data_IF_499922487924
#
_entry.id   IF_499922487924
#
_cell.length_a   1.000
_cell.length_b   1.000
_cell.length_c   1.000
_cell.angle_alpha   90.00
_cell.angle_beta   90.00
_cell.angle_gamma   90.00
#
_symmetry.space_group_name_H-M   'P 1'
#
loop_
_entity.id
_entity.type
_entity.pdbx_description
1 polymer ?
#
# COMPACT_ATOMS: atom_id res chain seq x y z
N UNK A 1 -31.29 16.70 41.72
CA UNK A 1 -31.62 15.85 40.56
C UNK A 1 -31.90 17.25 39.09
N UNK A 2 -32.32 18.52 39.90
CA UNK A 2 -33.15 19.82 39.30
C UNK A 2 -31.50 20.23 38.90
N UNK A 3 -30.57 20.57 39.64
CA UNK A 3 -29.60 20.91 39.03
C UNK A 3 -29.32 20.75 37.25
N UNK A 4 -28.81 19.12 37.12
CA UNK A 4 -28.67 18.28 36.03
C UNK A 4 -29.83 19.31 35.10
N UNK A 5 -31.19 18.87 34.98
CA UNK A 5 -32.40 18.76 34.71
C UNK A 5 -32.40 20.42 34.49
N UNK A 6 -31.80 21.36 35.06
CA UNK A 6 -31.55 22.90 34.67
C UNK A 6 -30.55 23.17 33.46
N UNK A 7 -29.51 22.32 33.77
CA UNK A 7 -28.60 22.70 33.21
C UNK A 7 -28.92 22.03 31.61
N UNK A 8 -29.51 21.05 31.87
CA UNK A 8 -29.64 20.24 29.97
C UNK A 8 -30.77 21.71 29.35
N UNK A 9 -31.54 21.82 30.23
CA UNK A 9 -32.67 23.12 30.04
C UNK A 9 -31.98 24.19 29.17
N UNK A 10 -31.39 25.04 30.17
CA UNK A 10 -30.22 25.81 29.75
C UNK A 10 -29.56 25.93 28.03
N UNK A 11 -28.80 24.55 28.19
CA UNK A 11 -28.50 24.31 26.64
C UNK A 11 -29.46 24.32 25.36
N UNK A 12 -30.27 23.20 26.35
CA UNK A 12 -31.01 23.47 24.80
C UNK A 12 -32.32 25.04 24.38
N UNK A 13 -31.73 26.36 25.12
CA UNK A 13 -32.44 27.51 25.25
C UNK A 13 -31.12 28.32 24.49
N UNK A 14 -29.85 27.42 24.13
CA UNK A 14 -29.02 28.60 23.68
C UNK A 14 -29.40 28.75 21.86
N UNK A 15 -29.27 30.19 21.29
CA UNK A 15 -29.29 29.71 19.73
C UNK A 15 -28.47 28.82 18.97
N UNK A 16 -28.83 27.70 17.99
CA UNK A 16 -28.41 27.38 17.39
C UNK A 16 -27.03 27.57 16.98
N UNK A 17 -26.46 28.83 17.02
CA UNK A 17 -25.03 29.82 16.76
C UNK A 17 -24.42 29.40 17.12
N UNK A 18 -24.75 29.65 18.72
CA UNK A 18 -23.72 29.18 19.88
C UNK A 18 -23.26 27.78 19.72
N UNK A 19 -24.26 26.68 19.60
CA UNK A 19 -24.05 25.40 19.32
C UNK A 19 -23.26 25.06 18.56
N UNK A 20 -23.34 25.49 16.97
CA UNK A 20 -22.77 25.60 15.89
C UNK A 20 -21.48 26.14 16.25
N UNK A 21 -20.65 27.42 16.74
CA UNK A 21 -19.65 27.85 17.22
C UNK A 21 -18.64 27.04 17.99
N UNK A 22 -19.72 26.29 19.17
CA UNK A 22 -18.61 25.51 19.88
C UNK A 22 -18.08 24.52 19.95
N UNK A 23 -19.31 23.75 18.41
CA UNK A 23 -18.81 22.23 17.71
C UNK A 23 -17.79 22.74 16.74
N UNK A 24 -17.79 23.53 16.16
CA UNK A 24 -16.54 24.31 14.76
C UNK A 24 -15.46 24.64 15.98
N UNK A 25 -15.48 25.09 17.10
CA UNK A 25 -13.97 25.34 18.08
C UNK A 25 -13.53 24.09 18.34
N UNK A 26 -14.82 23.53 18.71
CA UNK A 26 -14.34 21.80 19.47
C UNK A 26 -13.55 21.19 18.25
N UNK A 27 -14.00 21.02 16.77
CA UNK A 27 -13.78 20.69 15.83
C UNK A 27 -11.57 21.17 15.28
N UNK A 28 -12.04 22.43 15.20
CA UNK A 28 -10.62 22.84 15.07
C UNK A 28 -9.51 22.90 15.84
N UNK A 29 -10.02 22.48 17.62
CA UNK A 29 -8.80 22.16 18.32
C UNK A 29 -8.48 20.78 18.29
N UNK A 30 -9.48 20.05 18.44
CA UNK A 30 -9.11 18.38 17.79
C UNK A 30 -8.49 18.42 16.77
N UNK A 31 -8.85 19.17 15.89
CA UNK A 31 -7.74 19.41 14.12
C UNK A 31 -6.51 19.35 14.35
N UNK A 32 -6.13 20.80 15.30
CA UNK A 32 -4.80 21.05 15.39
C UNK A 32 -3.75 20.03 16.26
N UNK A 33 -4.52 19.51 17.49
CA UNK A 33 -3.78 18.92 18.32
C UNK A 33 -4.11 17.29 18.44
N UNK A 34 -5.14 16.73 17.64
CA UNK A 34 -5.10 15.33 17.81
C UNK A 34 -4.80 14.67 16.32
N UNK A 35 -5.07 15.74 15.29
CA UNK A 35 -4.91 15.55 13.69
C UNK A 35 -3.63 15.47 13.37
N UNK A 36 -3.45 17.29 13.31
CA UNK A 36 -2.01 17.70 12.79
C UNK A 36 -0.70 17.01 13.66
N UNK A 37 -0.26 15.97 13.18
CA UNK A 37 0.74 15.76 13.83
C UNK A 37 1.92 15.14 13.36
N UNK A 38 3.23 15.56 13.54
CA UNK A 38 4.20 14.68 13.32
C UNK A 38 4.02 13.40 13.37
N UNK A 39 4.96 12.46 12.24
CA UNK A 39 4.24 10.76 11.57
C UNK A 39 5.18 10.17 13.27
N UNK A 40 4.70 9.72 13.31
CA UNK A 40 5.33 8.70 14.61
C UNK A 40 6.24 7.86 13.69
N UNK A 41 7.66 7.66 13.77
CA UNK A 41 8.46 6.98 13.08
C UNK A 41 8.76 6.07 14.51
N UNK A 42 8.78 4.59 14.12
CA UNK A 42 9.35 3.73 14.70
C UNK A 42 10.86 3.03 13.90
N UNK A 43 11.53 2.98 14.77
CA UNK A 43 12.72 2.46 13.58
C UNK A 43 13.59 2.46 14.86
N UNK A 44 14.74 1.45 14.88
CA UNK A 44 15.89 1.17 15.91
C UNK A 44 16.78 2.32 16.03
N UNK A 45 17.72 2.59 17.39
CA UNK A 45 18.29 4.31 16.86
C UNK A 45 19.80 3.25 16.08
N UNK A 46 19.88 4.12 15.32
CA UNK A 46 21.49 3.84 14.23
C UNK A 46 21.37 4.90 13.04
N UNK A 47 21.85 3.94 12.40
CA UNK A 47 22.47 4.80 10.93
C UNK A 47 21.02 5.09 10.21
N UNK A 48 20.22 3.91 9.73
CA UNK A 48 19.11 3.71 9.36
C UNK A 48 18.07 5.28 10.02
N UNK A 49 17.67 5.22 10.93
CA UNK A 49 16.97 6.48 11.46
C UNK A 49 17.64 7.75 11.61
N UNK A 50 18.77 7.85 11.75
CA UNK A 50 20.05 8.90 11.70
C UNK A 50 19.64 9.34 9.99
N UNK A 51 19.54 8.53 8.80
CA UNK A 51 19.46 8.76 7.57
C UNK A 51 18.51 9.19 7.41
N UNK A 52 16.81 8.50 7.44
CA UNK A 52 15.38 8.63 7.69
C UNK A 52 14.78 10.42 8.16
N UNK A 53 16.01 10.57 9.49
CA UNK A 53 15.86 12.03 9.94
C UNK A 53 16.26 13.05 9.40
N UNK A 54 17.36 12.80 8.73
CA UNK A 54 18.10 13.69 8.13
C UNK A 54 18.09 14.26 6.86
N UNK A 55 17.18 13.01 6.01
CA UNK A 55 17.29 13.17 4.45
C UNK A 55 16.61 13.00 3.96
N UNK A 56 14.82 12.65 4.61
CA UNK A 56 13.69 12.65 4.56
C UNK A 56 12.61 13.35 5.58
N UNK A 57 12.65 14.98 4.88
CA UNK A 57 12.52 16.06 5.63
C UNK A 57 10.91 15.92 5.93
N UNK A 58 10.08 14.92 5.41
CA UNK A 58 9.02 14.89 5.61
C UNK A 58 8.56 14.10 6.79
N UNK A 59 9.42 13.30 7.18
CA UNK A 59 9.33 13.04 8.44
C UNK A 59 9.22 13.74 9.76
N UNK A 60 9.74 14.79 9.53
CA UNK A 60 9.99 15.52 10.69
C UNK A 60 9.04 16.70 10.34
N UNK A 61 8.35 16.86 9.46
CA UNK A 61 7.51 17.81 9.26
C UNK A 61 5.85 17.74 10.01
N UNK A 62 4.76 18.16 10.05
CA UNK A 62 3.94 17.96 10.67
C UNK A 62 3.07 17.37 9.37
N UNK A 63 2.64 16.44 9.46
CA UNK A 63 1.10 15.85 8.28
C UNK A 63 -0.12 16.56 8.90
N UNK A 64 -0.70 17.12 7.35
CA UNK A 64 -2.19 17.71 7.81
C UNK A 64 -3.05 16.93 7.31
N UNK A 65 -3.79 16.13 7.65
CA UNK A 65 -4.80 15.26 6.54
C UNK A 65 -6.00 16.30 6.33
N UNK A 66 -6.39 15.94 5.44
CA UNK A 66 -7.61 16.81 4.87
C UNK A 66 -8.43 17.50 5.78
N UNK A 67 -8.74 18.37 5.88
CA UNK A 67 -9.59 19.05 6.98
C UNK A 67 -10.69 18.79 7.43
N UNK A 68 -11.72 18.58 6.31
CA UNK A 68 -13.06 17.89 6.17
C UNK A 68 -13.42 16.88 5.84
N UNK A 69 -12.18 15.67 5.60
CA UNK A 69 -12.11 14.13 5.07
C UNK A 69 -12.34 13.24 6.25
N UNK A 70 -12.95 13.33 7.38
CA UNK A 70 -12.13 13.08 8.57
C UNK A 70 -12.56 10.93 8.69
N UNK A 71 -13.27 10.84 7.63
CA UNK A 71 -13.68 9.77 7.61
C UNK A 71 -12.23 8.68 7.22
N UNK A 72 -11.93 7.45 8.23
CA UNK A 72 -10.89 7.09 7.02
C UNK A 72 -11.40 6.13 5.60
N UNK A 73 -12.29 5.19 5.47
CA UNK A 73 -13.28 4.98 4.13
C UNK A 73 -12.99 5.99 3.34
N UNK A 74 -13.90 7.31 3.79
CA UNK A 74 -14.12 8.42 3.01
C UNK A 74 -13.12 9.17 2.75
N UNK A 75 -11.65 9.25 3.14
CA UNK A 75 -10.62 9.67 2.57
C UNK A 75 -10.07 8.61 1.42
N UNK A 76 -10.23 7.24 1.59
CA UNK A 76 -9.67 6.31 0.79
C UNK A 76 -10.34 6.44 -0.61
N UNK A 77 -11.69 6.65 -0.33
CA UNK A 77 -12.29 6.82 -1.64
C UNK A 77 -12.81 8.12 -2.29
N UNK A 78 -12.24 9.31 -1.18
CA UNK A 78 -12.36 10.66 -2.19
C UNK A 78 -10.93 10.99 -2.41
N UNK A 79 -10.14 10.13 -2.19
CA UNK A 79 -8.71 10.34 -2.46
C UNK A 79 -8.56 9.58 -3.91
N UNK A 80 -9.29 8.27 -4.56
CA UNK A 80 -9.31 8.52 -5.61
C UNK A 80 -10.06 8.95 -6.65
N UNK A 81 -11.35 9.57 -6.22
CA UNK A 81 -11.81 10.88 -7.30
C UNK A 81 -11.05 11.98 -7.39
N UNK A 82 -10.75 12.63 -6.30
CA UNK A 82 -9.54 13.54 -6.45
C UNK A 82 -8.33 13.20 -7.28
N UNK A 83 -8.12 11.90 -7.09
CA UNK A 83 -6.96 11.94 -8.16
C UNK A 83 -7.18 11.44 -10.09
N UNK A 84 -8.25 11.35 -9.75
CA UNK A 84 -8.66 10.78 -11.70
C UNK A 84 -8.91 11.90 -12.12
N UNK A 85 -8.80 13.12 -10.83
CA UNK A 85 -8.91 14.52 -11.64
C UNK A 85 -8.07 15.32 -11.72
N UNK A 86 -6.46 15.17 -10.98
CA UNK A 86 -5.93 15.59 -10.87
C UNK A 86 -4.61 14.84 -11.57
N UNK A 87 -4.70 13.89 -11.68
CA UNK A 87 -3.77 12.79 -12.21
C UNK A 87 -3.98 12.46 -13.67
N UNK A 88 -2.84 12.93 -14.76
CA UNK A 88 -2.71 12.58 -16.00
C UNK A 88 -2.76 11.04 -16.42
N UNK A 89 -3.42 11.17 -17.53
CA UNK A 89 -3.01 9.71 -18.00
C UNK A 89 -1.78 10.00 -18.52
N UNK A 90 -1.28 8.61 -18.18
CA UNK A 90 0.67 8.07 -18.37
C UNK A 90 0.52 7.02 -19.70
N UNK A 91 1.10 7.22 -20.77
CA UNK A 91 1.71 6.87 -21.47
C UNK A 91 2.93 5.73 -21.11
N UNK A 92 2.53 4.35 -20.85
CA UNK A 92 3.53 3.36 -20.45
C UNK A 92 4.30 3.00 -21.91
N UNK A 93 5.42 2.46 -21.53
CA UNK A 93 5.91 1.09 -22.49
C UNK A 93 5.71 0.10 -21.93
N UNK A 94 4.68 -0.37 -22.54
CA UNK A 94 4.36 -1.87 -22.22
C UNK A 94 5.08 -3.23 -22.51
N UNK A 95 5.16 -3.88 -22.03
CA UNK A 95 6.03 -4.80 -22.34
C UNK A 95 5.54 -6.32 -21.60
N UNK A 96 5.42 -7.70 -22.13
CA UNK A 96 4.68 -8.40 -21.73
C UNK A 96 5.97 -9.41 -21.21
N UNK A 97 6.11 -9.81 -20.27
CA UNK A 97 6.71 -10.99 -19.76
C UNK A 97 6.35 -12.29 -19.83
N UNK A 98 6.81 -13.31 -20.59
CA UNK A 98 6.41 -14.98 -20.33
C UNK A 98 7.26 -15.14 -18.87
N UNK A 99 6.58 -15.76 -17.81
CA UNK A 99 7.12 -16.97 -17.10
C UNK A 99 7.20 -18.03 -17.00
N UNK A 100 7.98 -18.83 -16.41
CA UNK A 100 9.05 -19.66 -16.44
C UNK A 100 7.74 -20.88 -16.54
N UNK A 101 6.78 -20.99 -16.05
CA UNK A 101 5.73 -21.80 -16.05
C UNK A 101 4.75 -21.68 -16.99
N UNK A 102 5.04 -20.85 -18.24
CA UNK A 102 4.44 -20.18 -19.37
C UNK A 102 3.28 -19.49 -19.67
N UNK A 103 3.10 -19.22 -18.12
CA UNK A 103 1.90 -17.69 -17.74
C UNK A 103 2.98 -16.09 -18.20
N UNK A 104 2.05 -15.05 -18.03
CA UNK A 104 1.81 -13.92 -18.97
C UNK A 104 1.70 -12.87 -17.55
N UNK A 105 2.72 -12.26 -17.37
CA UNK A 105 2.66 -10.59 -16.27
C UNK A 105 2.65 -9.74 -17.83
N UNK A 106 2.48 -8.02 -17.42
CA UNK A 106 2.58 -7.09 -17.82
C UNK A 106 3.60 -6.05 -17.03
N UNK A 107 4.67 -5.74 -17.83
CA UNK A 107 5.56 -4.26 -17.61
C UNK A 107 5.12 -3.07 -18.23
N UNK A 108 4.60 -2.32 -17.25
CA UNK A 108 4.43 -0.68 -17.51
C UNK A 108 5.41 -0.32 -17.29
N UNK A 109 6.46 0.43 -18.57
CA UNK A 109 7.95 1.32 -18.11
C UNK A 109 7.50 2.82 -18.10
N UNK A 110 7.82 3.51 -17.33
CA UNK A 110 7.44 4.68 -17.50
C UNK A 110 9.59 5.22 -17.03
N UNK A 111 9.93 5.76 -18.12
CA UNK A 111 11.29 6.43 -18.44
C UNK A 111 11.12 8.23 -17.71
N UNK A 112 12.15 8.49 -16.93
CA UNK A 112 12.44 10.05 -16.23
C UNK A 112 12.55 11.02 -17.14
N UNK A 113 13.23 10.76 -18.45
CA UNK A 113 13.89 11.39 -19.44
C UNK A 113 13.90 9.97 -20.84
N UNK A 114 13.46 11.09 -21.95
CA UNK A 114 14.03 9.74 -23.12
C UNK A 114 14.97 9.41 -23.39
N UNK A 115 15.86 8.58 -23.51
CA UNK A 115 16.61 7.39 -23.74
C UNK A 115 17.65 7.52 -22.65
N UNK A 116 17.05 7.40 -21.15
CA UNK A 116 18.30 7.45 -19.96
C UNK A 116 18.83 6.47 -20.20
N UNK A 117 19.95 6.97 -19.24
CA UNK A 117 21.08 5.44 -18.89
C UNK A 117 20.45 4.39 -18.70
N UNK A 118 20.88 3.23 -19.20
CA UNK A 118 21.04 1.70 -18.64
C UNK A 118 20.92 2.04 -17.38
N UNK A 119 21.88 2.67 -16.43
CA UNK A 119 22.17 2.74 -15.19
C UNK A 119 21.26 3.91 -13.98
N UNK A 120 20.07 3.86 -14.91
CA UNK A 120 19.40 4.68 -14.29
C UNK A 120 18.56 4.06 -12.80
N UNK A 121 18.59 4.64 -11.60
CA UNK A 121 17.75 3.96 -10.87
C UNK A 121 16.43 3.59 -11.22
N UNK A 122 15.69 2.50 -10.60
CA UNK A 122 14.81 1.54 -11.44
C UNK A 122 14.04 1.11 -10.34
N UNK A 123 12.76 1.59 -10.07
CA UNK A 123 11.63 1.26 -8.66
C UNK A 123 10.24 0.70 -9.64
N UNK A 124 10.07 -0.83 -9.23
CA UNK A 124 9.57 -1.93 -9.41
C UNK A 124 7.67 -1.23 -8.53
N UNK A 125 7.10 -0.96 -9.11
CA UNK A 125 5.94 -0.58 -8.56
C UNK A 125 4.79 -1.44 -8.17
N UNK A 126 4.31 -1.89 -7.34
CA UNK A 126 3.64 -3.58 -7.27
C UNK A 126 2.06 -3.00 -6.52
N UNK A 127 1.20 -2.96 -7.37
CA UNK A 127 0.02 -2.17 -7.35
C UNK A 127 -0.78 -3.37 -6.03
N UNK A 128 -2.06 -2.84 -5.33
CA UNK A 128 -2.94 -3.63 -4.71
C UNK A 128 -3.67 -4.50 -5.27
N UNK A 129 -4.56 -5.48 -4.53
CA UNK A 129 -5.49 -6.35 -4.51
C UNK A 129 -6.18 -6.08 -6.15
N UNK A 130 -6.73 -5.47 -6.79
CA UNK A 130 -7.09 -5.46 -8.09
C UNK A 130 -6.55 -3.94 -8.96
N UNK A 131 -5.32 -3.51 -8.55
CA UNK A 131 -4.94 -2.21 -9.06
C UNK A 131 -4.07 -2.99 -9.88
N UNK A 132 -3.72 -1.78 -10.88
CA UNK A 132 -2.66 -2.07 -12.24
C UNK A 132 -2.41 -0.22 -12.59
N UNK A 133 -1.56 -0.76 -13.53
CA UNK A 133 -0.48 0.79 -13.85
C UNK A 133 -1.61 2.13 -14.17
N UNK A 134 -3.20 1.75 -14.55
CA UNK A 134 -3.51 2.80 -14.96
C UNK A 134 -4.19 3.54 -13.18
N UNK A 135 -4.03 3.05 -12.49
CA UNK A 135 -4.88 3.06 -11.33
C UNK A 135 -4.22 4.68 -10.79
N UNK A 136 -5.04 5.48 -10.11
CA UNK A 136 -4.45 6.90 -9.83
C UNK A 136 -3.59 6.83 -9.04
N UNK A 137 -3.66 5.95 -7.51
CA UNK A 137 -2.83 5.81 -6.85
C UNK A 137 -1.04 5.57 -7.46
N UNK A 138 -1.35 4.77 -8.35
CA UNK A 138 -0.09 3.77 -9.03
C UNK A 138 0.77 5.10 -9.70
N UNK A 139 0.08 5.85 -10.99
CA UNK A 139 0.34 7.03 -11.82
C UNK A 139 0.81 8.18 -10.89
N UNK A 140 0.52 8.12 -9.63
CA UNK A 140 0.79 9.28 -9.08
C UNK A 140 2.11 9.05 -8.38
N UNK A 141 2.15 7.41 -7.96
CA UNK A 141 3.82 6.97 -7.65
C UNK A 141 4.94 7.09 -9.10
N UNK A 142 4.25 6.66 -9.74
CA UNK A 142 5.15 6.72 -11.09
C UNK A 142 5.18 8.11 -11.26
N UNK A 143 4.49 9.06 -11.23
CA UNK A 143 4.77 10.74 -11.79
C UNK A 143 6.04 11.16 -11.03
N UNK A 144 5.47 10.54 -9.64
CA UNK A 144 6.93 11.20 -8.15
C UNK A 144 8.19 10.55 -8.60
N UNK A 145 8.16 9.38 -8.99
CA UNK A 145 9.68 8.88 -9.06
C UNK A 145 10.13 9.26 -10.41
N UNK A 146 9.53 9.52 -11.48
CA UNK A 146 9.98 10.55 -12.33
C UNK A 146 10.38 12.14 -12.22
N UNK A 147 10.17 12.56 -11.28
CA UNK A 147 10.30 14.17 -10.94
C UNK A 147 11.71 14.46 -10.33
N UNK A 148 11.96 12.87 -9.64
CA UNK A 148 13.20 12.86 -9.16
C UNK A 148 14.31 11.79 -9.78
N UNK A 149 14.21 11.80 -10.98
CA UNK A 149 15.01 10.76 -11.97
C UNK A 149 14.87 9.33 -11.79
N UNK A 150 13.83 8.83 -11.61
CA UNK A 150 13.77 7.44 -11.16
C UNK A 150 13.08 6.65 -12.05
N UNK A 151 13.61 5.54 -13.43
CA UNK A 151 12.55 4.72 -14.12
C UNK A 151 11.60 4.32 -13.00
N UNK A 152 10.39 3.94 -13.64
CA UNK A 152 9.21 3.49 -12.85
C UNK A 152 8.82 1.99 -13.55
N UNK A 153 8.59 0.88 -13.42
CA UNK A 153 8.25 -0.07 -13.36
C UNK A 153 6.60 -0.66 -12.91
N UNK A 154 5.88 -0.57 -13.60
CA UNK A 154 4.87 -1.33 -12.58
C UNK A 154 4.77 -2.56 -13.22
N UNK A 155 4.58 -3.50 -12.27
CA UNK A 155 3.95 -5.01 -12.35
C UNK A 155 2.57 -5.11 -11.97
N UNK A 156 2.04 -5.45 -13.43
CA UNK A 156 0.80 -5.80 -13.43
C UNK A 156 0.82 -7.26 -12.66
N UNK A 157 -0.01 -7.67 -12.46
CA UNK A 157 -0.12 -9.20 -11.77
C UNK A 157 -1.15 -9.71 -12.79
N UNK A 158 -1.10 -11.30 -13.51
CA UNK A 158 -1.18 -12.42 -13.61
C UNK A 158 -2.52 -11.96 -14.08
N UNK A 159 -3.19 -11.56 -15.24
CA UNK A 159 -4.99 -11.62 -15.71
C UNK A 159 -5.28 -9.82 -15.04
N UNK A 160 -3.99 -9.16 -14.97
CA UNK A 160 -4.79 -8.10 -14.48
C UNK A 160 -4.07 -7.07 -15.22
N UNK A 161 -4.46 -5.64 -15.73
CA UNK A 161 -4.02 -4.47 -16.66
C UNK A 161 -3.75 -4.54 -17.74
N UNK A 162 -5.03 -5.54 -18.43
CA UNK A 162 -5.66 -5.90 -19.90
C UNK A 162 -5.20 -6.95 -20.71
N UNK A 163 -4.40 -7.77 -20.08
CA UNK A 163 -3.71 -8.85 -20.36
C UNK A 163 -4.56 -10.20 -20.20
N UNK A 164 -5.03 -10.99 -20.87
CA UNK A 164 -5.51 -12.22 -20.64
C UNK A 164 -4.63 -13.14 -19.32
N UNK A 165 -5.39 -13.70 -18.88
CA UNK A 165 -5.05 -15.00 -18.31
C UNK A 165 -4.13 -16.25 -18.76
N UNK A 166 -3.49 -16.70 -19.19
CA UNK A 166 -2.79 -17.96 -20.06
C UNK A 166 -2.68 -19.00 -19.45
N UNK A 167 -2.45 -19.02 -17.93
CA UNK A 167 -2.34 -20.05 -17.10
C UNK A 167 -3.07 -20.49 -16.21
N UNK A 168 -3.84 -21.71 -15.69
CA UNK A 168 -4.60 -21.39 -14.28
C UNK A 168 -4.60 -20.88 -13.38
N UNK A 169 -3.15 -20.87 -13.20
CA UNK A 169 -2.48 -19.75 -11.86
C UNK A 169 -2.91 -18.28 -12.00
N UNK A 170 -2.94 -18.13 -10.82
CA UNK A 170 -3.51 -16.37 -10.01
C UNK A 170 -2.24 -15.79 -9.46
N UNK A 171 -2.59 -14.77 -8.98
CA UNK A 171 -1.81 -14.36 -7.78
C UNK A 171 -2.40 -14.33 -6.38
N UNK A 172 -1.53 -14.57 -5.33
CA UNK A 172 -1.94 -13.76 -4.11
C UNK A 172 -1.32 -13.57 -3.29
N UNK A 173 -0.97 -12.54 -1.99
CA UNK A 173 -0.68 -11.72 -1.15
C UNK A 173 0.77 -12.72 -0.31
N UNK A 174 0.85 -14.04 -0.18
CA UNK A 174 2.07 -14.37 0.24
C UNK A 174 2.68 -15.04 -1.26
N UNK A 175 2.38 -15.15 -2.10
CA UNK A 175 3.24 -15.08 -3.33
C UNK A 175 4.25 -14.38 -3.75
N UNK A 176 5.35 -14.72 -3.83
CA UNK A 176 6.40 -13.76 -4.84
C UNK A 176 7.12 -14.47 -5.48
N UNK A 177 6.76 -15.44 -6.19
CA UNK A 177 7.54 -16.34 -7.13
C UNK A 177 7.66 -15.11 -8.52
N UNK A 178 6.50 -15.14 -9.26
CA UNK A 178 6.38 -13.85 -10.01
C UNK A 178 7.23 -12.45 -9.93
N UNK A 179 7.14 -12.10 -8.74
CA UNK A 179 8.08 -10.93 -8.11
C UNK A 179 9.27 -11.26 -8.40
N UNK A 180 10.15 -12.67 -8.06
CA UNK A 180 11.33 -13.20 -8.55
C UNK A 180 12.02 -13.08 -10.01
N UNK A 181 11.07 -13.34 -10.63
CA UNK A 181 11.30 -13.47 -12.48
C UNK A 181 11.19 -12.06 -12.41
N UNK A 182 10.56 -11.43 -12.00
CA UNK A 182 10.66 -9.76 -12.80
C UNK A 182 11.56 -9.28 -12.34
N UNK A 183 12.04 -9.40 -10.97
CA UNK A 183 13.40 -8.88 -10.45
C UNK A 183 14.90 -9.43 -11.39
N UNK A 184 14.92 -10.50 -11.58
CA UNK A 184 15.89 -11.29 -12.53
C UNK A 184 15.66 -9.94 -13.81
N UNK A 185 14.29 -10.70 -14.10
CA UNK A 185 14.20 -9.51 -16.28
C UNK A 185 14.82 -8.20 -15.71
N UNK A 186 14.02 -6.97 -14.92
CA UNK A 186 14.63 -5.62 -14.79
C UNK A 186 15.96 -5.46 -14.52
N UNK A 187 16.90 -6.58 -13.80
CA UNK A 187 17.74 -6.02 -13.80
C UNK A 187 18.69 -6.68 -15.26
N UNK A 188 18.26 -7.41 -15.63
CA UNK A 188 18.67 -7.58 -17.51
C UNK A 188 18.82 -7.01 -17.85
N UNK A 189 17.13 -6.11 -18.47
CA UNK A 189 17.19 -4.92 -19.29
C UNK A 189 18.01 -3.86 -18.25
N UNK A 190 18.10 -3.21 -17.33
CA UNK A 190 18.89 -2.06 -16.86
C UNK A 190 19.89 -2.76 -15.74
N UNK A 191 21.02 -3.38 -16.66
CA UNK A 191 22.51 -3.79 -15.87
C UNK A 191 22.82 -2.40 -15.39
N UNK A 192 23.41 -3.07 -13.82
CA UNK A 192 24.28 -2.24 -13.22
C UNK A 192 23.54 -0.70 -12.71
N UNK A 193 21.73 -1.03 -12.71
CA UNK A 193 20.89 0.21 -12.03
C UNK A 193 20.72 -0.22 -10.89
N UNK A 194 21.24 0.65 -9.38
CA UNK A 194 20.10 0.15 -8.68
C UNK A 194 18.84 0.05 -8.65
N UNK A 195 18.49 -0.77 -8.42
CA UNK A 195 17.21 -1.63 -8.29
C UNK A 195 16.39 -1.61 -6.96
N UNK A 196 15.74 -0.89 -6.55
CA UNK A 196 14.22 -1.05 -5.59
C UNK A 196 13.11 -1.16 -5.84
N UNK A 197 12.42 -1.16 -5.04
CA UNK A 197 10.78 -1.61 -4.85
C UNK A 197 9.60 -1.24 -3.86
N UNK A 198 8.11 -0.69 -4.93
CA UNK A 198 6.90 -0.26 -3.40
C UNK A 198 6.38 -0.81 -4.06
N UNK A 199 5.42 -1.65 -2.84
CA UNK A 199 4.49 -2.47 -2.79
C UNK A 199 3.59 -1.55 -1.29
N UNK A 200 2.11 -1.37 -2.34
CA UNK A 200 0.65 -0.81 -1.74
C UNK A 200 -0.16 -1.92 -1.55
N UNK A 201 -0.36 -1.83 -0.31
CA UNK A 201 -1.49 -3.14 -0.01
C UNK A 201 -1.02 -4.50 0.20
N UNK A 202 -1.98 -5.20 -0.68
CA UNK A 202 -1.74 -6.27 -0.81
C UNK A 202 -0.45 -6.91 -1.82
N UNK A 203 -0.41 -5.32 -2.55
CA UNK A 203 1.36 -5.29 -3.31
C UNK A 203 2.41 -5.90 -2.45
N UNK A 204 2.04 -4.55 -1.07
CA UNK A 204 3.25 -4.84 -0.22
C UNK A 204 3.75 -6.15 0.71
N UNK A 205 2.38 -6.81 0.70
CA UNK A 205 2.48 -7.90 1.05
C UNK A 205 3.54 -8.87 0.58
N UNK A 206 3.38 -8.76 -1.14
CA UNK A 206 3.97 -9.61 -2.06
C UNK A 206 5.56 -9.20 -1.74
N UNK A 207 5.88 -8.17 -2.04
CA UNK A 207 7.20 -7.37 -1.55
C UNK A 207 7.73 -7.85 -0.34
N UNK A 208 6.86 -7.67 0.67
CA UNK A 208 7.33 -7.95 2.06
C UNK A 208 7.89 -9.68 2.04
N UNK A 209 7.24 -10.81 1.54
CA UNK A 209 7.50 -11.88 1.34
C UNK A 209 8.41 -12.13 1.03
N UNK A 210 8.85 -11.49 -0.52
CA UNK A 210 9.87 -11.67 -1.49
C UNK A 210 10.97 -10.96 -0.28
N UNK A 211 11.17 -9.78 -0.04
CA UNK A 211 12.47 -9.63 1.37
C UNK A 211 12.56 -10.64 1.88
N UNK A 212 11.66 -11.21 3.06
CA UNK A 212 11.84 -12.50 3.34
C UNK A 212 12.55 -13.40 3.00
N UNK A 213 12.51 -13.98 1.92
CA UNK A 213 12.46 -15.25 1.44
C UNK A 213 13.93 -15.11 0.46
N UNK A 214 14.53 -13.79 0.33
CA UNK A 214 15.64 -13.76 -1.18
C UNK A 214 16.72 -13.48 -0.05
N UNK A 215 16.91 -13.65 1.45
CA UNK A 215 18.50 -13.61 1.75
C UNK A 215 19.03 -14.08 1.45
N UNK A 216 20.68 -13.20 1.50
CA UNK A 216 21.89 -13.44 0.79
C UNK A 216 22.53 -13.63 -0.80
N UNK A 217 21.42 -13.20 -1.25
CA UNK A 217 21.18 -13.49 -2.94
C UNK A 217 21.13 -12.47 -3.22
N UNK A 218 21.82 -13.46 -5.02
CA UNK A 218 21.93 -11.74 -5.66
C UNK A 218 20.91 -11.12 -6.04
N UNK A 219 19.75 -11.16 -5.64
CA UNK A 219 18.75 -10.69 -5.78
C UNK A 219 18.20 -9.82 -5.19
N UNK A 220 18.81 -9.19 -3.82
CA UNK A 220 18.58 -8.42 -2.84
C UNK A 220 18.29 -6.88 -3.39
N UNK A 221 17.36 -6.55 -3.25
CA UNK A 221 16.98 -4.88 -3.68
C UNK A 221 17.82 -3.97 -2.70
N UNK A 222 18.33 -2.73 -3.46
CA UNK A 222 18.85 -1.47 -2.90
C UNK A 222 17.91 -1.08 -1.88
N UNK A 223 16.91 -1.28 -2.02
CA UNK A 223 16.33 -0.52 -0.41
C UNK A 223 14.50 -0.99 -1.40
N UNK A 224 12.93 -1.02 -0.34
CA UNK A 224 12.28 -1.00 -0.26
C UNK A 224 11.49 -0.02 0.22
N UNK A 225 10.06 0.51 0.07
CA UNK A 225 9.11 0.88 0.46
C UNK A 225 7.63 0.26 0.68
N UNK A 226 7.54 0.14 1.64
CA UNK A 226 5.84 -0.77 2.23
C UNK A 226 4.73 0.45 2.19
N UNK A 227 3.71 0.59 1.74
CA UNK A 227 2.66 1.60 1.97
C UNK A 227 1.55 0.94 1.94
N UNK A 228 0.44 0.96 3.57
CA UNK A 228 -0.78 0.57 3.95
C UNK A 228 -0.57 -0.94 3.82
N UNK A 229 0.24 -1.95 4.42
CA UNK A 229 0.24 -3.04 3.93
C UNK A 229 -0.51 -3.57 5.42
N UNK A 230 -1.49 -4.60 5.26
CA UNK A 230 -1.71 -5.19 6.34
C UNK A 230 -1.02 -5.84 6.63
N UNK A 231 -0.19 -5.89 7.59
CA UNK A 231 0.56 -6.74 8.18
C UNK A 231 0.52 -7.88 8.96
N UNK A 232 -0.93 -8.08 9.17
CA UNK A 232 -1.44 -8.74 10.04
C UNK A 232 -2.50 -9.13 9.65
N UNK A 233 -2.55 -10.08 8.46
CA UNK A 233 -3.76 -10.36 7.40
C UNK A 233 -4.96 -10.86 8.28
N UNK A 234 -4.71 -11.97 9.27
CA UNK A 234 -6.58 -12.16 9.81
C UNK A 234 -6.66 -11.07 10.59
N UNK A 235 -5.80 -10.26 11.41
CA UNK A 235 -6.62 -9.09 11.97
C UNK A 235 -6.97 -8.16 11.16
N UNK A 236 -6.42 -7.85 9.92
CA UNK A 236 -6.94 -7.07 9.19
C UNK A 236 -7.96 -7.32 8.45
N UNK A 237 -8.33 -8.18 8.10
CA UNK A 237 -9.39 -9.29 7.95
C UNK A 237 -10.95 -9.57 8.79
N UNK A 238 -10.88 -9.28 9.89
CA UNK A 238 -11.40 -9.31 11.31
C UNK A 238 -11.78 -7.94 11.13
N UNK A 239 -10.94 -6.66 11.00
CA UNK A 239 -11.15 -5.08 11.05
C UNK A 239 -12.21 -5.22 9.49
N UNK A 240 -11.81 -5.64 9.03
CA UNK A 240 -12.96 -5.32 7.42
C UNK A 240 -14.15 -5.99 7.68
N UNK A 241 -14.11 -7.04 8.83
CA UNK A 241 -15.21 -7.43 8.74
C UNK A 241 -16.37 -6.40 9.47
N UNK A 242 -15.72 -6.09 10.05
CA UNK A 242 -16.28 -5.13 11.99
C UNK A 242 -16.18 -3.70 11.52
N UNK A 243 -17.07 -2.88 12.03
CA UNK A 243 -18.44 -2.73 12.07
C UNK A 243 -18.95 -3.12 10.60
N UNK A 244 -20.51 -2.92 10.59
CA UNK A 244 -21.17 -2.91 9.31
C UNK A 244 -20.35 -2.15 8.32
N UNK A 245 -20.09 -0.68 8.56
CA UNK A 245 -19.78 0.00 7.00
C UNK A 245 -18.72 -0.66 6.34
N UNK A 246 -17.32 -1.42 7.14
CA UNK A 246 -16.53 -2.17 6.41
C UNK A 246 -16.92 -3.05 5.50
N UNK A 247 -18.05 -4.05 6.32
CA UNK A 247 -18.46 -5.30 5.86
C UNK A 247 -18.93 -4.30 4.04
N UNK A 248 -19.40 -3.12 4.26
CA UNK A 248 -20.12 -3.26 2.63
C UNK A 248 -18.44 -2.97 2.03
N UNK A 249 -17.41 -1.87 2.03
CA UNK A 249 -16.09 -2.08 1.58
C UNK A 249 -15.64 -3.82 1.20
N UNK A 250 -15.96 -4.71 2.61
CA UNK A 250 -15.06 -6.30 1.81
C UNK A 250 -16.06 -6.74 1.11
N UNK A 251 -17.81 -6.29 1.04
CA UNK A 251 -18.68 -7.06 -0.36
C UNK A 251 -17.79 -6.35 -1.43
N UNK A 252 -17.85 -5.69 -1.06
CA UNK A 252 -17.20 -4.79 -2.93
C UNK A 252 -15.93 -5.13 -3.77
N UNK A 253 -15.04 -5.61 -2.21
CA UNK A 253 -13.37 -5.61 -2.64
C UNK A 253 -13.77 -7.18 -3.00
N UNK A 254 -14.77 -8.76 -2.10
CA UNK A 254 -15.11 -9.32 -2.92
C UNK A 254 -15.87 -9.62 -4.03
N UNK A 255 -16.75 -8.75 -4.49
CA UNK A 255 -17.31 -8.37 -6.09
C UNK A 255 -16.35 -8.79 -6.72
N UNK A 256 -15.06 -7.82 -7.36
CA UNK A 256 -14.20 -7.29 -7.50
C UNK A 256 -13.36 -8.53 -7.84
N UNK A 257 -13.08 -9.41 -6.65
CA UNK A 257 -12.51 -10.71 -7.02
C UNK A 257 -13.53 -11.73 -7.74
N UNK A 258 -14.33 -11.95 -7.29
CA UNK A 258 -15.30 -12.87 -8.24
C UNK A 258 -15.38 -12.53 -9.48
N UNK A 259 -15.33 -10.67 -10.07
CA UNK A 259 -15.52 -10.54 -11.34
C UNK A 259 -14.23 -11.20 -12.17
N UNK A 260 -12.95 -10.87 -11.20
CA UNK A 260 -11.72 -11.29 -11.97
C UNK A 260 -11.81 -12.83 -12.32
N UNK A 261 -12.48 -13.61 -11.00
CA UNK A 261 -12.31 -15.33 -11.57
C UNK A 261 -13.42 -15.64 -12.43
N UNK A 262 -14.49 -14.86 -12.45
CA UNK A 262 -15.56 -14.84 -13.86
C UNK A 262 -14.63 -14.88 -15.24
N UNK A 263 -14.42 -13.46 -15.49
CA UNK A 263 -13.64 -13.14 -16.61
C UNK A 263 -12.76 -14.41 -16.74
N UNK A 264 -12.19 -14.91 -16.48
CA UNK A 264 -10.71 -16.01 -16.53
C UNK A 264 -11.67 -17.61 -16.07
N UNK A 265 -12.73 -17.70 -15.68
CA UNK A 265 -13.23 -19.05 -15.77
C UNK A 265 -12.62 -19.91 -15.96
N UNK A 266 -12.61 -19.78 -18.09
CA UNK A 266 -12.64 -20.65 -18.83
C UNK A 266 -11.13 -21.19 -18.91
N UNK A 267 -10.11 -20.55 -18.19
CA UNK A 267 -8.94 -20.62 -17.87
C UNK A 267 -8.17 -21.35 -16.97
N UNK A 268 -9.35 -21.03 -15.53
CA UNK A 268 -9.11 -21.89 -14.15
C UNK A 268 -9.83 -22.79 -13.87
N UNK A 269 -11.34 -23.33 -14.90
CA UNK A 269 -12.15 -24.22 -14.79
C UNK A 269 -11.31 -25.75 -14.49
N UNK A 270 -10.34 -26.12 -15.09
CA UNK A 270 -9.88 -27.32 -15.00
C UNK A 270 -9.44 -27.48 -13.56
N UNK A 271 -9.33 -26.88 -12.66
CA UNK A 271 -8.48 -26.68 -11.72
C UNK A 271 -9.75 -26.98 -10.13
N UNK A 272 -9.33 -26.99 -8.85
CA UNK A 272 -9.69 -27.77 -7.60
C UNK A 272 -10.83 -26.87 -7.24
N UNK A 273 -11.61 -25.95 -7.49
CA UNK A 273 -12.63 -25.01 -7.18
C UNK A 273 -13.98 -25.13 -7.98
N UNK A 274 -14.67 -25.27 -6.65
CA UNK A 274 -16.43 -24.89 -7.41
C UNK A 274 -16.58 -23.33 -7.80
N UNK A 275 -16.12 -23.28 -9.16
CA UNK A 275 -15.98 -22.03 -9.32
C UNK A 275 -17.56 -21.05 -9.08
N UNK A 276 -19.04 -21.31 -9.33
CA UNK A 276 -20.07 -21.19 -8.99
C UNK A 276 -20.52 -20.91 -7.31
N UNK A 277 -19.66 -21.43 -6.54
CA UNK A 277 -19.68 -21.14 -5.01
C UNK A 277 -18.41 -20.14 -4.74
N UNK A 278 -17.14 -20.23 -5.94
CA UNK A 278 -16.34 -19.02 -5.45
C UNK A 278 -16.96 -18.01 -5.79
N UNK A 279 -18.09 -18.08 -7.05
CA UNK A 279 -18.54 -16.27 -8.01
C UNK A 279 -19.48 -15.86 -6.90
N UNK A 280 -20.20 -16.72 -5.71
CA UNK A 280 -21.21 -16.66 -4.29
C UNK A 280 -20.63 -16.09 -3.10
N UNK A 281 -19.09 -15.71 -2.93
CA UNK A 281 -18.39 -14.76 -1.87
C UNK A 281 -18.15 -13.56 -1.62
N UNK A 282 -18.99 -13.20 -0.67
CA UNK A 282 -19.71 -12.06 -0.09
C UNK A 282 -18.16 -11.03 0.18
N UNK A 283 -17.04 -11.84 1.17
CA UNK A 283 -15.85 -11.43 1.95
C UNK A 283 -15.37 -11.94 1.34
N UNK A 284 -13.74 -11.18 1.54
CA UNK A 284 -12.59 -11.52 0.98
C UNK A 284 -12.14 -13.04 1.79
N UNK A 285 -12.47 -13.16 2.92
CA UNK A 285 -12.20 -14.06 3.52
C UNK A 285 -13.21 -15.35 3.24
N UNK A 286 -14.62 -15.53 2.57
CA UNK A 286 -15.33 -16.41 1.93
C UNK A 286 -14.46 -16.62 0.54
N UNK A 287 -13.81 -15.47 -0.16
CA UNK A 287 -13.06 -15.73 -1.14
C UNK A 287 -12.23 -16.49 -1.23
N UNK A 288 -11.27 -16.06 -0.35
CA UNK A 288 -10.04 -16.47 0.10
C UNK A 288 -10.21 -18.53 0.12
N UNK A 289 -11.35 -18.90 1.46
CA UNK A 289 -11.54 -20.11 1.72
C UNK A 289 -12.00 -21.14 0.44
N UNK A 290 -12.74 -20.01 -0.57
CA UNK A 290 -12.88 -21.25 -1.42
C UNK A 290 -11.65 -21.63 -2.86
N UNK A 291 -11.18 -19.90 -2.95
CA UNK A 291 -10.89 -19.57 -4.27
C UNK A 291 -9.38 -20.42 -3.84
N UNK A 292 -8.54 -18.53 -3.40
CA UNK A 292 -7.05 -18.77 -2.79
C UNK A 292 -6.01 -19.81 -2.32
N UNK A 293 -6.95 -20.48 -1.42
CA UNK A 293 -6.43 -21.69 -0.54
C UNK A 293 -6.41 -23.19 -1.31
N UNK A 294 -7.42 -22.90 -1.89
CA UNK A 294 -7.55 -24.35 -2.79
C UNK A 294 -5.88 -24.33 -3.92
N UNK A 295 -5.83 -22.97 -4.32
CA UNK A 295 -4.90 -22.48 -5.72
C UNK A 295 -3.54 -22.48 -5.37
N UNK A 296 -3.39 -22.32 -4.41
CA UNK A 296 -2.30 -22.15 -3.43
C UNK A 296 -1.77 -23.78 -2.86
N UNK A 297 -2.83 -24.65 -2.49
CA UNK A 297 -2.51 -25.64 -1.95
C UNK A 297 -2.37 -25.35 -0.45
N UNK A 298 -2.91 -24.29 0.37
CA UNK A 298 -3.00 -24.16 1.85
C UNK A 298 -4.21 -25.36 2.75
N UNK A 299 -3.73 -25.35 3.72
CA UNK A 299 -4.70 -26.32 4.57
C UNK A 299 -5.55 -25.87 4.55
N UNK A 300 -6.12 -24.67 4.77
CA UNK A 300 -7.20 -23.73 5.32
C UNK A 300 -6.65 -21.98 4.86
N UNK A 301 -8.07 -21.37 5.40
CA UNK A 301 -7.83 -19.38 4.91
C UNK A 301 -6.64 -19.24 6.05
N UNK A 302 -7.08 -19.62 7.52
CA UNK A 302 -6.24 -19.37 8.88
C UNK A 302 -4.75 -19.58 8.67
N UNK A 303 -3.99 -20.95 7.48
CA UNK A 303 -2.99 -20.96 7.11
C UNK A 303 -2.26 -20.08 6.35
N UNK A 304 -3.22 -19.76 5.39
CA UNK A 304 -3.02 -18.78 4.14
C UNK A 304 -2.33 -16.93 4.70
N UNK A 305 -3.00 -17.07 5.59
CA UNK A 305 -3.25 -15.87 6.63
C UNK A 305 -2.10 -15.62 7.32
N UNK A 306 -1.59 -17.01 7.88
CA UNK A 306 -0.07 -16.69 8.25
C UNK A 306 0.57 -16.73 7.63
N UNK A 307 0.69 -17.35 6.54
CA UNK A 307 1.97 -17.12 5.42
C UNK A 307 1.93 -15.87 4.44
N UNK A 308 0.85 -15.36 4.22
CA UNK A 308 0.86 -14.07 4.24
C UNK A 308 1.12 -12.50 4.54
N UNK A 309 1.35 -12.85 6.24
CA UNK A 309 1.40 -12.07 7.18
C UNK A 309 2.74 -11.82 7.44
N UNK A 310 2.90 -10.58 7.71
CA UNK A 310 4.65 -9.94 7.61
C UNK A 310 4.95 -9.60 8.95
N UNK A 311 3.99 -9.24 10.19
CA UNK A 311 4.03 -8.80 11.37
C UNK A 311 5.51 -10.21 12.18
N UNK A 312 5.10 -11.36 12.18
CA UNK A 312 6.23 -11.23 12.95
C UNK A 312 7.93 -11.80 11.75
N UNK A 313 7.77 -11.51 11.05
CA UNK A 313 8.31 -11.43 9.61
C UNK A 313 9.37 -10.62 9.38
N UNK A 314 9.24 -9.07 10.08
CA UNK A 314 9.70 -7.99 10.19
C UNK A 314 11.47 -8.29 10.16
N UNK A 315 11.91 -8.79 10.82
CA UNK A 315 13.48 -9.44 11.86
C UNK A 315 14.04 -9.64 10.43
N UNK A 316 13.42 -10.42 9.61
CA UNK A 316 14.31 -10.87 8.36
C UNK A 316 14.53 -10.22 6.82
N UNK A 317 14.02 -8.75 6.75
CA UNK A 317 14.49 -7.64 6.48
C UNK A 317 15.58 -7.78 6.41
N UNK A 318 16.56 -7.38 5.57
CA UNK A 318 17.92 -7.35 5.41
C UNK A 318 18.34 -5.90 4.65
N UNK A 319 17.70 -5.49 4.25
CA UNK A 319 17.62 -4.59 3.26
C UNK A 319 16.67 -3.05 3.75
N UNK A 320 17.30 -1.58 3.62
CA UNK A 320 16.44 -0.45 4.46
C UNK A 320 15.43 -0.41 3.66
N UNK A 321 14.19 -0.40 4.75
CA UNK A 321 12.65 -0.53 4.32
C UNK A 321 11.97 0.31 5.23
N UNK A 322 11.27 1.09 4.27
CA UNK A 322 10.39 2.38 4.68
C UNK A 322 9.01 1.78 4.60
N UNK A 323 8.35 1.86 5.76
CA UNK A 323 6.65 1.79 5.67
C UNK A 323 5.56 3.00 6.08
N UNK A 324 5.21 3.03 5.34
CA UNK A 324 3.95 4.37 5.63
C UNK A 324 2.61 3.62 5.98
N UNK A 325 2.35 3.94 7.00
CA UNK A 325 1.19 3.41 7.34
C UNK A 325 -0.11 4.36 8.20
N UNK A 326 -1.13 4.09 8.36
CA UNK A 326 -2.11 5.62 9.18
C UNK A 326 -2.56 4.45 10.24
N UNK A 327 -3.19 5.27 11.18
CA UNK A 327 -3.64 4.68 12.53
C UNK A 327 -4.91 4.67 12.50
N UNK A 328 -5.55 5.35 11.63
CA UNK A 328 -7.22 5.36 11.11
C UNK A 328 -7.39 4.12 9.90
N UNK A 329 -6.63 3.45 9.61
CA UNK A 329 -6.68 2.26 8.45
C UNK A 329 -7.64 1.38 8.95
N UNK A 330 -8.66 1.38 7.69
CA UNK A 330 -9.41 0.51 8.11
C UNK A 330 -9.30 -0.92 7.83
N UNK A 331 -8.38 -1.25 7.07
CA UNK A 331 -7.47 -3.01 6.49
C UNK A 331 -6.79 -2.96 7.69
N UNK A 332 -5.75 -2.30 8.91
CA UNK A 332 -4.82 -2.48 9.37
C UNK A 332 -5.19 -1.78 10.78
N UNK A 333 -5.76 -2.01 11.53
CA UNK A 333 -5.84 -1.68 12.65
C UNK A 333 -4.73 -0.96 13.18
N UNK A 334 -4.42 -0.28 14.27
CA UNK A 334 -3.14 -0.13 14.91
C UNK A 334 -2.56 -0.79 15.50
N UNK A 335 -2.75 -1.74 16.30
CA UNK A 335 -2.73 -2.88 17.18
C UNK A 335 -1.90 -3.54 16.51
N UNK A 336 -1.97 -3.94 14.91
CA UNK A 336 -1.82 -4.61 14.23
C UNK A 336 -0.51 -4.74 13.63
N UNK A 337 -0.07 -2.96 13.89
CA UNK A 337 1.19 -2.74 13.16
C UNK A 337 1.86 -3.19 14.35
N UNK A 338 3.40 -3.67 13.59
CA UNK A 338 4.58 -4.12 14.28
C UNK A 338 5.75 -3.19 15.07
N UNK A 339 5.19 -2.13 15.58
CA UNK A 339 6.34 -0.84 16.19
C UNK A 339 7.08 -1.44 17.01
N UNK A 340 7.16 -2.50 17.86
CA UNK A 340 7.77 -2.67 18.72
C UNK A 340 9.27 -3.66 18.25
N UNK A 341 8.62 -4.45 17.32
CA UNK A 341 9.44 -5.23 16.30
C UNK A 341 10.54 -4.37 15.36
N UNK A 342 9.35 -3.09 15.05
CA UNK A 342 10.57 -2.21 14.09
C UNK A 342 11.40 -1.30 14.94
N UNK A 343 11.44 -1.44 16.37
CA UNK A 343 11.94 -0.66 17.42
C UNK A 343 13.58 -1.19 17.44
N UNK A 344 13.37 -2.69 17.21
CA UNK A 344 14.35 -3.48 17.76
C UNK A 344 15.25 -4.05 16.22
N UNK A 345 15.05 -3.61 14.88
CA UNK A 345 15.54 -3.61 13.77
C UNK A 345 16.07 -2.16 13.12
N UNK A 346 17.23 -2.55 12.96
CA UNK A 346 18.27 -1.65 12.23
C UNK A 346 18.26 -0.83 10.95
N UNK A 347 17.05 -1.73 9.70
CA UNK A 347 16.96 -1.73 8.34
C UNK A 347 15.22 -1.12 8.48
N UNK A 348 14.21 -0.80 9.64
CA UNK A 348 13.26 -0.91 9.12
C UNK A 348 12.77 0.15 9.81
N UNK A 349 12.03 0.96 9.31
CA UNK A 349 11.47 2.51 9.83
C UNK A 349 10.08 2.02 9.29
N UNK A 350 9.18 2.02 10.36
CA UNK A 350 7.76 2.38 10.65
C UNK A 350 7.31 3.13 10.78
N UNK A 351 6.44 4.19 9.92
CA UNK A 351 5.91 5.76 9.58
C UNK A 351 4.33 5.25 9.98
N UNK A 352 4.23 6.40 11.29
CA UNK A 352 2.34 6.55 11.24
C UNK A 352 1.82 7.45 11.70
N UNK A 353 1.13 8.22 10.46
CA UNK A 353 0.29 8.93 10.55
C UNK A 353 -0.53 8.47 11.27
N UNK A 354 -1.33 9.93 12.07
CA UNK A 354 -2.25 9.98 12.72
C UNK A 354 -3.56 10.18 12.13
N UNK A 355 -3.48 10.36 10.82
CA UNK A 355 -4.74 9.18 9.72
C UNK A 355 -4.51 9.43 8.54
N UNK A 356 -5.01 9.26 7.65
CA UNK A 356 -4.52 8.35 6.23
C UNK A 356 -5.63 8.07 5.71
N UNK A 357 -6.63 7.00 6.10
CA UNK A 357 -7.17 6.40 5.67
C UNK A 357 -6.48 4.94 5.07
N UNK A 358 -6.82 3.92 4.06
CA UNK A 358 -6.09 2.89 4.07
C UNK A 358 -4.89 3.45 2.99
N UNK A 359 -5.45 3.84 1.52
CA UNK A 359 -4.52 4.78 1.08
C UNK A 359 -4.39 6.32 0.52
N UNK A 360 -5.43 6.95 1.39
CA UNK A 360 -5.92 8.39 1.15
C UNK A 360 -4.84 9.23 1.15
N UNK A 361 -4.10 9.51 2.73
CA UNK A 361 -3.13 10.47 2.99
C UNK A 361 -3.00 11.74 2.00
N UNK A 362 -4.27 12.14 1.73
CA UNK A 362 -4.78 13.65 1.46
C UNK A 362 -4.68 14.59 2.46
N UNK A 363 -3.80 15.84 1.75
CA UNK A 363 -3.45 16.75 2.25
C UNK A 363 -4.10 18.57 2.34
N UNK A 364 -4.18 19.54 3.38
CA UNK A 364 -4.32 20.88 2.89
C UNK A 364 -6.26 20.58 2.94
N UNK A 365 -6.33 21.92 3.29
CA UNK A 365 -7.69 22.57 2.82
C UNK A 365 -8.73 21.39 1.92
N UNK A 366 -7.42 21.80 0.70
CA UNK A 366 -8.25 21.57 -1.20
C UNK A 366 -7.26 21.02 -1.72
N UNK A 367 -7.38 18.81 -1.47
CA UNK A 367 -6.39 18.31 -2.09
C UNK A 367 -5.87 18.07 -3.59
N UNK A 368 -6.40 19.22 -4.33
CA UNK A 368 -6.71 19.01 -5.88
C UNK A 368 -5.31 19.34 -6.25
N UNK A 369 -4.58 18.29 -6.14
CA UNK A 369 -2.71 19.21 -6.91
C UNK A 369 -2.20 17.61 -6.53
N UNK A 370 -1.32 17.20 -7.44
CA UNK A 370 -0.63 16.20 -7.66
C UNK A 370 0.35 15.52 -6.38
N UNK A 371 0.65 16.54 -5.96
CA UNK A 371 1.91 16.07 -5.20
C UNK A 371 1.23 16.04 -3.21
N UNK A 372 0.38 14.52 -3.38
CA UNK A 372 -0.20 14.66 -2.07
C UNK A 372 1.02 13.87 -1.39
N UNK A 373 0.99 13.72 0.01
CA UNK A 373 2.10 13.38 1.08
C UNK A 373 2.20 11.78 0.84
N UNK A 374 1.78 10.77 0.27
CA UNK A 374 1.62 9.65 0.04
C UNK A 374 3.19 9.40 -1.02
N UNK A 375 3.15 10.63 -2.15
CA UNK A 375 3.69 10.38 -3.33
C UNK A 375 5.25 11.13 -3.06
N UNK A 376 4.85 12.61 -2.21
CA UNK A 376 6.12 13.26 -1.60
C UNK A 376 7.31 12.19 -0.89
N UNK A 377 6.61 11.50 0.38
CA UNK A 377 7.23 10.34 0.39
C UNK A 377 8.04 9.38 0.29
N UNK A 378 7.25 9.16 -1.04
CA UNK A 378 8.07 8.12 -1.89
C UNK A 378 8.79 8.68 -2.83
N UNK A 379 8.51 10.12 -3.35
CA UNK A 379 10.13 10.31 -3.64
C UNK A 379 11.50 10.99 -3.22
N UNK A 380 10.83 11.61 -1.70
CA UNK A 380 11.54 11.92 -1.03
C UNK A 380 12.67 10.62 -0.62
N UNK A 381 12.33 9.32 -0.14
CA UNK A 381 13.59 8.05 0.45
C UNK A 381 13.65 7.75 -0.79
N UNK A 382 13.46 7.69 -2.32
CA UNK A 382 13.98 6.69 -3.28
C UNK A 382 14.75 7.56 -3.57
N UNK A 383 14.75 9.04 -3.73
CA UNK A 383 15.71 10.08 -4.44
C UNK A 383 16.93 9.89 -3.50
N UNK A 384 16.59 9.97 -1.69
CA UNK A 384 17.89 9.98 -0.84
C UNK A 384 18.73 8.46 -0.84
N UNK A 385 18.27 7.44 -1.10
CA UNK A 385 18.62 6.34 -1.20
C UNK A 385 19.03 5.94 -2.45
N UNK A 386 18.84 6.49 -4.11
CA UNK A 386 18.83 5.95 -5.18
C UNK A 386 19.92 7.02 -5.68
N UNK A 387 19.50 8.10 -5.46
CA UNK A 387 20.26 8.98 -6.68
C UNK A 387 21.20 10.00 -6.40
N UNK A 388 20.89 10.30 -5.13
CA UNK A 388 22.39 10.79 -4.41
C UNK A 388 22.97 10.25 -3.26
N UNK A 389 23.22 8.75 -3.73
CA UNK A 389 23.92 7.88 -2.82
C UNK A 389 24.48 7.68 -1.20
N UNK A 390 22.45 7.92 -0.85
CA UNK A 390 22.74 8.28 0.73
C UNK A 390 22.66 7.31 1.65
N UNK A 391 22.69 5.86 1.62
CA UNK A 391 22.60 5.13 2.39
C UNK A 391 23.29 4.10 2.24
N UNK A 392 24.60 3.32 2.57
CA UNK A 392 25.36 2.36 2.35
C UNK A 392 25.07 1.44 3.66
N UNK A 393 25.01 -0.25 3.61
CA UNK A 393 24.77 -0.81 4.86
C UNK A 393 25.94 -0.96 5.32
N UNK A 394 26.34 -0.98 5.94
CA UNK A 394 27.52 -0.72 6.92
C UNK A 394 27.53 -2.54 7.39
N UNK A 395 28.05 -3.33 6.09
CA UNK A 395 28.28 -5.26 6.50
C UNK A 395 29.21 -5.37 7.47
#
# INVERSE_FOLDING_TARGET
MDWIVSGISSLLNLSNWYIGSAFCSGYILYYLFEVVKKPRLACSDGNFKNFLENKVPLLQEKFWPTFWCVEARAQTLMASFVRATVIPHINYRREILTLKDGGEICLDWLEPIENCPKNTPTVIILPGLTGASHADYVKGLVLAGKSVGIRCVVFNQRGIGGITLKTPRTYCASNSEDLVEVIDYVRKVCPDAPVAATGISMGGLILGNYLTSVQNSNRELTCAMLISVPWNVRVGCESIEQPVVNLMLNRHLASCLCNIVRNVRHVIEPGPYAIDDVLKSKTIREFDSKFTVKQFGYKDVDDYYTHASLHDKIHKFKVPVLCLSAADDPFQPLDGIPVDEANKNGNVGIVVTSRGGHIGFMEGFWPIYQNQYMFKLFAQFFDSMLVHEGYKIIK
#
